data_IF_609252080429
#
_entry.id   IF_609252080429
#
_cell.length_a   1.000
_cell.length_b   1.000
_cell.length_c   1.000
_cell.angle_alpha   90.00
_cell.angle_beta   90.00
_cell.angle_gamma   90.00
#
_symmetry.space_group_name_H-M   'P 1'
#
loop_
_entity.id
_entity.type
_entity.pdbx_description
1 polymer ?
#
# COMPACT_ATOMS: atom_id res chain seq x y z
N UNK A 1 -13.96 -7.51 6.13
CA UNK A 1 -13.29 -9.14 5.76
C UNK A 1 -13.20 -8.74 3.94
N UNK A 2 -12.06 -8.74 3.19
CA UNK A 2 -11.73 -8.55 2.27
C UNK A 2 -10.36 -8.94 1.37
N UNK A 3 -10.91 -9.86 0.63
CA UNK A 3 -10.11 -9.86 -0.61
C UNK A 3 -9.39 -9.64 -1.77
N UNK A 4 -8.48 -8.54 -2.25
CA UNK A 4 -8.20 -8.11 -3.54
C UNK A 4 -7.28 -9.00 -3.98
N UNK A 5 -7.31 -8.54 -5.60
CA UNK A 5 -6.94 -9.29 -6.47
C UNK A 5 -6.80 -8.93 -7.88
N UNK A 6 -5.80 -8.33 -8.06
CA UNK A 6 -5.49 -7.51 -9.84
C UNK A 6 -4.06 -7.59 -10.25
N UNK A 7 -4.13 -7.86 -11.48
CA UNK A 7 -2.82 -7.27 -12.51
C UNK A 7 -2.42 -6.06 -12.60
N UNK A 8 -1.51 -5.66 -12.43
CA UNK A 8 -0.79 -4.26 -12.33
C UNK A 8 0.48 -4.51 -13.78
N UNK A 9 0.52 -3.03 -14.62
CA UNK A 9 1.25 -3.08 -15.57
C UNK A 9 1.99 -1.65 -15.49
N UNK A 10 3.34 -1.53 -15.03
CA UNK A 10 3.93 -0.06 -15.49
C UNK A 10 4.28 -0.09 -16.71
N UNK A 11 3.67 1.00 -17.55
CA UNK A 11 4.03 1.34 -18.78
C UNK A 11 5.02 2.01 -19.13
N UNK A 12 5.11 3.31 -18.44
CA UNK A 12 5.96 4.33 -18.22
C UNK A 12 6.96 3.84 -17.49
N UNK A 13 8.66 3.78 -18.29
CA UNK A 13 9.97 3.76 -17.06
C UNK A 13 9.64 4.82 -16.15
N UNK A 14 9.74 3.71 -15.08
CA UNK A 14 10.02 5.33 -13.76
C UNK A 14 7.90 5.52 -13.40
N UNK A 15 7.50 4.54 -13.63
CA UNK A 15 6.43 5.09 -12.93
C UNK A 15 5.69 4.31 -11.83
N UNK A 16 5.43 5.44 -11.28
CA UNK A 16 4.52 5.45 -9.67
C UNK A 16 3.10 5.37 -9.68
N UNK A 17 2.99 4.46 -8.51
CA UNK A 17 1.30 4.20 -8.33
C UNK A 17 0.95 3.60 -7.20
N UNK A 18 0.14 3.24 -6.52
CA UNK A 18 -0.03 2.65 -5.32
C UNK A 18 -2.17 2.37 -5.68
N UNK A 19 -2.15 0.77 -4.48
CA UNK A 19 -3.24 0.66 -3.93
C UNK A 19 -3.75 0.95 -3.01
N UNK A 20 -4.23 1.95 -2.26
CA UNK A 20 -4.80 2.52 -1.22
C UNK A 20 -5.86 2.01 -0.46
N UNK A 21 -6.12 1.20 0.38
CA UNK A 21 -7.16 0.75 1.34
C UNK A 21 -7.39 0.82 2.75
N UNK A 22 -8.63 1.19 2.94
CA UNK A 22 -9.29 1.03 4.35
C UNK A 22 -9.46 2.76 4.10
N UNK A 23 -9.20 3.76 3.22
CA UNK A 23 -9.19 5.09 2.97
C UNK A 23 -10.82 5.37 3.87
N UNK A 24 -10.48 6.71 4.66
CA UNK A 24 -11.10 7.54 5.09
C UNK A 24 -11.65 8.91 4.20
N UNK A 25 -12.76 9.53 4.07
CA UNK A 25 -12.94 10.04 3.31
C UNK A 25 -12.34 11.48 4.81
N UNK A 26 -11.71 12.16 4.23
CA UNK A 26 -11.48 13.99 4.93
C UNK A 26 -11.19 15.03 4.53
N UNK A 27 -12.74 16.12 4.24
CA UNK A 27 -12.46 17.06 3.56
C UNK A 27 -11.01 18.08 3.56
N UNK A 28 -11.19 18.46 2.18
CA UNK A 28 -10.21 19.16 1.60
C UNK A 28 -9.25 18.23 1.38
N UNK A 29 -8.59 16.97 2.11
CA UNK A 29 -7.41 15.99 2.25
C UNK A 29 -7.28 15.15 1.19
N UNK A 30 -6.19 14.77 0.96
CA UNK A 30 -5.87 13.80 -0.23
C UNK A 30 -5.39 12.12 0.79
N UNK A 31 -6.59 10.74 -0.25
CA UNK A 31 -7.11 9.89 0.55
C UNK A 31 -5.32 9.22 1.21
N UNK A 32 -4.29 9.30 0.43
CA UNK A 32 -3.20 8.80 1.38
C UNK A 32 -2.85 9.11 2.44
N UNK A 33 -3.78 10.00 2.75
CA UNK A 33 -3.23 10.70 4.45
C UNK A 33 -3.66 9.55 5.35
N UNK A 34 -4.80 8.85 5.17
CA UNK A 34 -6.06 8.33 5.43
C UNK A 34 -5.66 6.46 5.82
N UNK A 35 -4.91 6.24 4.80
CA UNK A 35 -5.00 4.80 4.03
C UNK A 35 -3.29 3.76 4.38
N UNK A 36 -3.24 2.61 4.50
CA UNK A 36 -2.25 1.95 4.43
C UNK A 36 -2.10 1.77 2.70
N UNK A 37 -0.72 1.72 2.23
CA UNK A 37 -0.92 1.94 0.59
C UNK A 37 -0.07 0.38 0.63
N UNK A 38 -0.28 -0.55 -0.61
CA UNK A 38 0.27 -1.30 -1.43
C UNK A 38 0.91 -0.47 -2.91
N UNK A 39 2.55 -0.78 -2.29
CA UNK A 39 3.22 0.51 -3.32
C UNK A 39 2.84 -0.48 -4.84
N UNK A 40 2.23 0.49 -5.99
CA UNK A 40 3.44 0.28 -7.23
C UNK A 40 4.09 1.08 -7.69
N UNK A 41 5.51 0.65 -7.99
CA UNK A 41 6.56 1.07 -8.39
C UNK A 41 7.30 0.25 -9.30
N UNK A 42 8.30 1.26 -10.53
CA UNK A 42 9.14 0.59 -11.43
C UNK A 42 10.54 0.64 -10.49
N UNK A 43 10.65 -0.47 -9.69
CA UNK A 43 11.63 -0.39 -9.02
C UNK A 43 13.43 0.07 -9.54
N UNK A 44 13.18 -0.05 -10.78
CA UNK A 44 14.80 -0.31 -11.23
C UNK A 44 14.78 1.11 -11.74
N UNK A 45 13.92 2.00 -12.30
CA UNK A 45 13.96 3.10 -12.71
C UNK A 45 13.59 4.70 -12.03
N UNK A 46 12.25 4.51 -11.03
CA UNK A 46 11.87 5.55 -10.29
C UNK A 46 12.57 5.44 -8.80
N UNK A 47 12.92 7.14 -8.94
CA UNK A 47 14.32 7.16 -7.75
C UNK A 47 13.15 7.09 -6.43
N UNK A 48 12.11 6.66 -6.05
CA UNK A 48 11.21 6.98 -4.65
C UNK A 48 12.07 5.43 -4.07
N UNK A 49 12.36 4.53 -5.19
CA UNK A 49 12.75 3.47 -4.83
C UNK A 49 13.92 2.92 -4.20
N UNK A 50 14.84 4.07 -4.18
CA UNK A 50 16.36 4.34 -3.62
C UNK A 50 16.02 4.94 -2.46
N UNK A 51 15.10 5.47 -2.01
CA UNK A 51 14.61 6.19 -0.89
C UNK A 51 13.96 5.16 0.14
N UNK A 52 13.92 6.13 1.29
CA UNK A 52 13.00 5.29 2.68
C UNK A 52 14.53 4.32 3.55
N UNK A 53 13.58 3.04 3.82
CA UNK A 53 14.67 2.21 5.01
C UNK A 53 14.27 1.07 3.75
N UNK A 54 15.39 0.17 4.07
CA UNK A 54 15.61 -1.30 3.67
C UNK A 54 14.71 -1.38 2.15
N UNK A 55 14.37 -0.51 1.30
CA UNK A 55 13.99 -0.90 0.38
C UNK A 55 12.16 -0.91 0.70
N UNK A 56 11.64 -0.42 1.77
CA UNK A 56 10.38 0.02 2.31
C UNK A 56 9.39 1.26 0.97
N UNK A 57 9.28 1.55 0.07
CA UNK A 57 9.18 2.11 -0.94
C UNK A 57 9.30 1.18 -2.10
N UNK A 58 9.78 0.21 -2.31
CA UNK A 58 9.65 -0.69 -3.33
C UNK A 58 7.94 -1.18 -3.73
N UNK A 59 7.51 -2.17 -5.41
CA UNK A 59 6.67 -2.43 -5.18
C UNK A 59 6.61 -3.50 -4.31
N UNK A 60 4.81 -3.85 -4.16
CA UNK A 60 4.32 -4.45 -2.88
C UNK A 60 4.70 -3.86 -1.10
N UNK A 61 5.23 -3.35 -1.64
CA UNK A 61 5.68 -2.67 0.35
C UNK A 61 4.25 -2.25 0.81
N UNK A 62 4.24 -2.33 2.33
CA UNK A 62 3.34 -1.18 2.70
C UNK A 62 4.62 -0.26 2.76
N UNK A 63 3.99 1.08 1.82
CA UNK A 63 4.72 2.60 1.73
C UNK A 63 5.18 3.05 2.94
N UNK A 64 6.74 3.30 2.78
CA UNK A 64 7.72 3.77 3.88
C UNK A 64 7.56 3.22 5.05
N UNK A 65 7.36 1.98 5.22
CA UNK A 65 7.19 1.12 6.73
C UNK A 65 7.89 -0.50 6.56
N UNK A 66 6.80 -1.06 5.94
CA UNK A 66 7.57 -2.24 5.48
C UNK A 66 8.05 -3.05 4.14
N UNK A 67 9.09 -3.36 4.18
CA UNK A 67 9.73 -3.78 2.69
C UNK A 67 9.09 -4.68 2.08
N UNK A 68 8.42 -5.30 1.06
CA UNK A 68 8.22 -6.50 0.55
C UNK A 68 9.27 -7.29 0.14
N UNK A 69 9.43 -8.68 0.82
CA UNK A 69 10.35 -9.54 0.99
C UNK A 69 9.26 -10.72 0.98
N UNK A 70 10.15 -11.81 -0.19
CA UNK A 70 10.86 -11.44 -1.31
C UNK A 70 10.17 -10.28 -2.23
N UNK A 71 11.81 -9.63 -2.90
CA UNK A 71 10.93 -8.40 -4.04
C UNK A 71 11.27 -9.24 -5.11
N UNK A 72 9.64 -9.35 -5.80
CA UNK A 72 9.98 -10.57 -6.75
C UNK A 72 8.89 -9.57 -7.74
N UNK A 73 9.32 -8.44 -7.99
CA UNK A 73 8.42 -7.52 -8.98
C UNK A 73 8.96 -7.93 -10.53
N UNK A 74 8.44 -8.53 -10.94
CA UNK A 74 8.86 -8.34 -12.84
C UNK A 74 9.13 -6.90 -13.47
N UNK A 75 9.80 -6.49 -14.36
CA UNK A 75 10.32 -5.72 -14.78
C UNK A 75 8.85 -4.88 -15.42
N UNK A 76 9.29 -3.14 -15.93
CA UNK A 76 8.49 -2.39 -16.68
C UNK A 76 7.99 -2.88 -17.67
N UNK A 77 6.60 -2.61 -18.21
CA UNK A 77 6.39 -3.28 -19.52
C UNK A 77 5.21 -4.92 -19.07
N UNK A 78 5.78 -5.28 -17.94
CA UNK A 78 5.27 -6.83 -17.41
C UNK A 78 4.46 -6.66 -16.51
N UNK A 79 3.21 -7.99 -17.11
CA UNK A 79 2.31 -8.19 -15.73
C UNK A 79 2.75 -8.33 -14.43
N UNK A 80 2.39 -7.98 -13.55
CA UNK A 80 2.11 -8.44 -11.69
C UNK A 80 1.01 -8.32 -11.65
N UNK A 81 0.94 -10.11 -10.40
CA UNK A 81 -0.14 -9.86 -9.93
C UNK A 81 -0.10 -9.36 -8.67
N UNK A 82 -0.66 -8.53 -7.83
CA UNK A 82 -0.80 -7.85 -6.41
C UNK A 82 -2.28 -8.38 -5.87
N UNK A 83 -2.28 -9.05 -4.43
CA UNK A 83 -3.05 -9.13 -3.82
C UNK A 83 -2.86 -8.54 -2.45
N UNK A 84 -4.30 -7.51 -1.88
CA UNK A 84 -4.37 -7.29 -0.92
C UNK A 84 -5.20 -8.36 0.24
N UNK A 85 -5.02 -9.30 1.26
CA UNK A 85 -5.72 -9.55 2.02
C UNK A 85 -6.10 -8.92 3.50
N UNK A 86 -7.31 -8.54 3.85
CA UNK A 86 -7.37 -7.99 4.92
C UNK A 86 -8.51 -8.54 5.67
N UNK A 87 -8.14 -9.08 6.78
CA UNK A 87 -8.93 -10.03 8.07
C UNK A 87 -8.53 -9.48 9.14
N UNK A 88 -9.28 -9.51 10.00
CA UNK A 88 -9.81 -9.06 11.22
C UNK A 88 -8.02 -8.04 12.04
N UNK A 89 -7.92 -7.46 10.89
CA UNK A 89 -7.10 -6.93 11.39
C UNK A 89 -5.86 -7.21 10.83
N UNK A 90 -5.68 -7.81 10.85
CA UNK A 90 -4.39 -9.30 9.71
C UNK A 90 -4.47 -8.46 8.27
N UNK A 91 -3.47 -8.12 7.93
CA UNK A 91 -2.95 -7.43 6.45
C UNK A 91 -1.89 -7.77 5.49
N UNK A 92 -2.26 -8.95 4.78
CA UNK A 92 -0.87 -9.43 4.44
C UNK A 92 -0.73 -9.15 2.31
N UNK A 93 -0.05 -8.21 2.33
CA UNK A 93 0.51 -7.84 0.39
C UNK A 93 0.81 -9.27 -0.17
N UNK A 94 0.17 -9.56 -1.34
CA UNK A 94 0.83 -10.66 -1.89
C UNK A 94 1.57 -9.91 -3.82
N UNK A 95 2.59 -10.21 -3.48
CA UNK A 95 3.26 -10.13 -5.06
C UNK A 95 3.67 -11.65 -6.45
N UNK A 96 2.86 -11.51 -7.44
CA UNK A 96 3.17 -12.75 -8.06
C UNK A 96 2.83 -14.21 -7.08
N UNK A 97 2.07 -14.17 -6.62
CA UNK A 97 1.19 -15.18 -5.67
C UNK A 97 2.11 -15.56 -4.47
N UNK A 98 3.44 -15.06 -4.12
CA UNK A 98 3.95 -15.19 -2.93
C UNK A 98 3.56 -14.06 -1.68
N UNK A 99 3.62 -14.81 -0.61
CA UNK A 99 3.32 -13.00 0.64
C UNK A 99 4.54 -12.60 0.78
N UNK A 100 4.32 -11.44 0.46
CA UNK A 100 5.60 -10.13 0.65
C UNK A 100 5.88 -9.41 1.63
N UNK A 101 4.49 -9.12 2.57
CA UNK A 101 4.78 -8.35 3.81
C UNK A 101 3.48 -8.86 4.12
N UNK A 102 3.68 -8.67 5.65
CA UNK A 102 2.19 -9.11 6.37
C UNK A 102 2.48 -8.12 8.11
N UNK A 103 1.26 -7.65 8.52
CA UNK A 103 1.25 -6.65 9.41
C UNK A 103 -0.28 -7.06 10.09
N UNK A 104 -0.42 -6.48 11.28
CA UNK A 104 -1.50 -6.19 12.25
C UNK A 104 -1.46 -5.09 12.76
N UNK A 105 -2.98 -4.29 12.30
CA UNK A 105 -3.46 -3.13 12.28
C UNK A 105 -4.27 -2.50 13.70
N UNK A 106 -4.03 -1.70 14.32
CA UNK A 106 -4.30 -1.65 15.75
C UNK A 106 -3.72 -2.42 16.54
N UNK A 107 -2.56 -2.69 16.39
CA UNK A 107 -1.50 -3.08 17.54
C UNK A 107 -0.42 -2.57 17.86
N UNK A 108 0.05 -2.34 18.96
CA UNK A 108 1.13 -1.86 19.46
C UNK A 108 2.62 -1.80 18.41
N UNK A 109 2.75 -2.51 18.05
CA UNK A 109 3.54 -2.88 16.31
C UNK A 109 3.03 -1.90 15.31
N UNK A 110 1.89 -2.06 15.40
CA UNK A 110 1.65 -1.19 14.35
C UNK A 110 2.02 0.81 14.64
N UNK A 111 1.75 1.27 15.89
CA UNK A 111 2.04 2.56 16.66
C UNK A 111 3.84 2.37 16.28
N UNK A 112 3.97 1.61 16.76
CA UNK A 112 6.06 1.53 16.53
C UNK A 112 6.22 1.81 15.15
N UNK A 113 5.62 0.83 14.06
CA UNK A 113 5.36 1.09 12.64
C UNK A 113 5.21 3.09 12.38
N UNK A 114 4.38 3.24 12.70
CA UNK A 114 4.32 4.49 12.48
C UNK A 114 5.19 5.70 13.02
N UNK A 115 5.31 5.76 14.03
CA UNK A 115 6.64 6.30 15.08
C UNK A 115 7.40 6.69 13.61
N UNK A 116 7.92 5.54 13.41
CA UNK A 116 9.61 5.29 12.34
C UNK A 116 9.29 5.39 10.91
N UNK A 117 7.74 5.94 10.70
CA UNK A 117 7.62 6.63 9.26
C UNK A 117 7.70 7.82 9.15
N UNK A 118 7.69 8.42 7.53
CA UNK A 118 7.14 9.46 7.08
C UNK A 118 6.07 10.15 7.96
N UNK A 119 4.82 9.10 8.41
CA UNK A 119 3.35 9.59 8.91
C UNK A 119 3.69 9.70 10.39
N UNK A 120 4.56 9.43 11.26
CA UNK A 120 5.01 9.46 12.59
C UNK A 120 4.24 11.15 13.34
N UNK A 121 3.98 11.30 14.28
CA UNK A 121 3.52 12.36 14.40
C UNK A 121 4.08 13.48 14.41
N UNK A 122 5.17 13.63 15.13
CA UNK A 122 5.71 14.92 14.88
C UNK A 122 6.09 15.19 13.61
N UNK A 123 6.28 14.41 12.40
CA UNK A 123 6.50 14.66 11.17
C UNK A 123 4.72 15.08 10.20
N UNK A 124 3.61 14.52 10.41
CA UNK A 124 2.29 14.81 10.10
C UNK A 124 1.21 13.97 10.87
N UNK A 125 0.96 14.96 11.93
CA UNK A 125 0.37 14.97 13.12
C UNK A 125 -1.75 14.09 12.24
N UNK A 126 -1.96 14.77 11.66
CA UNK A 126 -3.33 14.15 11.20
C UNK A 126 -3.04 12.87 10.25
N UNK A 127 -1.90 12.57 9.50
CA UNK A 127 -1.99 11.57 8.84
C UNK A 127 -1.77 10.83 9.72
N UNK A 128 -0.92 10.41 11.09
CA UNK A 128 -0.62 9.85 12.10
C UNK A 128 -2.03 9.48 12.82
N UNK A 129 -2.64 10.37 13.27
CA UNK A 129 -4.29 9.43 13.73
C UNK A 129 -5.08 9.24 13.07
N UNK A 130 -5.32 9.50 11.56
CA UNK A 130 -5.71 8.63 10.42
C UNK A 130 -5.60 7.06 10.65
N UNK A 131 -4.06 7.33 10.51
CA UNK A 131 -3.72 6.14 10.32
C UNK A 131 -3.43 5.01 11.52
N UNK A 132 -3.27 5.62 12.83
CA UNK A 132 -3.41 5.15 13.63
C UNK A 132 -4.96 4.29 14.37
N UNK A 133 -6.14 4.73 13.31
CA UNK A 133 -7.03 4.84 13.71
C UNK A 133 -7.75 4.17 12.22
N UNK A 134 -6.92 3.40 11.73
CA UNK A 134 -7.29 2.91 10.08
C UNK A 134 -8.74 2.75 10.13
N UNK A 135 -9.69 2.98 8.88
CA UNK A 135 -10.54 2.60 8.79
C UNK A 135 -11.42 2.95 10.01
N UNK A 136 -11.39 3.83 10.99
CA UNK A 136 -12.22 5.16 11.91
C UNK A 136 -13.37 3.75 13.03
N UNK A 137 -14.40 4.11 13.10
CA UNK A 137 -14.89 3.66 14.12
C UNK A 137 -15.20 1.91 13.78
N UNK A 138 -15.73 2.15 12.41
CA UNK A 138 -16.24 1.29 11.77
C UNK A 138 -15.49 -0.13 11.47
N UNK A 139 -14.19 0.17 11.43
CA UNK A 139 -13.07 -0.13 10.62
C UNK A 139 -13.38 -0.37 9.65
N UNK A 140 -13.51 -0.03 8.45
CA UNK A 140 -13.99 0.05 6.98
C UNK A 140 -13.67 1.07 6.15
N UNK A 141 -13.41 1.27 5.31
CA UNK A 141 -12.89 2.38 4.25
C UNK A 141 -13.18 1.87 2.68
N UNK A 142 -13.19 2.76 1.72
CA UNK A 142 -12.71 2.84 0.27
C UNK A 142 -11.39 1.74 0.34
N UNK A 143 -11.05 1.71 -1.21
CA UNK A 143 -10.19 1.52 -2.20
C UNK A 143 -10.29 2.76 -3.33
N UNK A 144 -8.85 2.92 -3.42
CA UNK A 144 -8.31 4.14 -4.26
C UNK A 144 -6.98 2.91 -4.86
N UNK A 145 -6.84 3.35 -6.60
CA UNK A 145 -6.08 3.52 -7.63
C UNK A 145 -5.03 4.85 -7.08
N UNK A 146 -4.32 5.11 -6.66
CA UNK A 146 -3.34 6.37 -6.68
C UNK A 146 -3.28 6.96 -8.32
N UNK A 147 -3.61 7.82 -8.48
CA UNK A 147 -2.67 8.60 -10.01
C UNK A 147 -1.54 9.39 -9.23
N UNK A 148 -0.46 9.21 -10.03
CA UNK A 148 0.58 9.85 -10.11
C UNK A 148 1.01 10.94 -10.71
N UNK A 149 0.24 10.69 -12.23
CA UNK A 149 0.89 11.44 -13.30
C UNK A 149 1.13 10.07 -14.26
N UNK A 150 1.45 9.21 -13.98
CA UNK A 150 2.59 8.30 -14.20
C UNK A 150 1.52 6.87 -14.89
N UNK A 151 1.95 6.72 -16.42
CA UNK A 151 1.02 5.50 -16.63
C UNK A 151 1.15 4.11 -15.90
N UNK A 152 -0.15 3.56 -15.55
CA UNK A 152 0.36 2.42 -14.75
C UNK A 152 -1.29 2.16 -15.30
N UNK A 153 -1.14 0.61 -15.65
CA UNK A 153 -2.52 0.27 -15.72
C UNK A 153 -2.65 -1.06 -15.10
N UNK A 154 -4.59 -1.47 -14.46
CA UNK A 154 -4.62 -2.10 -14.00
C UNK A 154 -5.87 -3.04 -15.02
N UNK A 155 -5.91 -4.48 -14.84
CA UNK A 155 -6.98 -5.33 -15.21
C UNK A 155 -7.48 -6.44 -13.98
N UNK A 156 -7.96 -7.22 -14.10
CA UNK A 156 -8.57 -8.41 -13.39
C UNK A 156 -9.08 -8.07 -12.29
N UNK A 157 -9.69 -6.97 -11.84
CA UNK A 157 -9.28 -5.89 -10.44
C UNK A 157 -10.76 -6.92 -10.02
N UNK A 158 -10.73 -7.73 -8.75
CA UNK A 158 -11.68 -8.55 -8.31
C UNK A 158 -11.42 -8.37 -6.81
N UNK A 159 -12.87 -8.46 -6.18
CA UNK A 159 -12.75 -8.38 -4.62
C UNK A 159 -13.51 -9.16 -4.46
N UNK A 160 -13.34 -9.91 -3.01
CA UNK A 160 -13.99 -11.14 -2.08
C UNK A 160 -13.99 -10.99 -0.62
N UNK A 161 -15.05 -10.93 -0.13
CA UNK A 161 -15.17 -11.06 1.30
C UNK A 161 -15.23 -12.26 1.68
N UNK A 162 -14.40 -12.50 2.38
CA UNK A 162 -13.73 -13.36 3.40
C UNK A 162 -14.94 -13.50 4.46
N UNK A 163 -15.20 -14.93 5.12
CA UNK A 163 -16.39 -15.05 6.07
C UNK A 163 -15.55 -15.37 7.39
#
# INVERSE_FOLDING_TARGET
RRQRQMCIRDRGKGSNSGVLYMIQEVEGQPSYISAPEYQVLDNANHPDAKLGKDGNRQSASLYDMIPAKPQNSKPFGEWNKGKIMCYKGTVVHYQNDEPVVEYHLWTQQWKEMLDNSKFSKDKWPLAYELLLNCGGENKEGFIGFQDHGDDVWYRNITIKELD
#
